data_IF_915865823225
#
_entry.id   IF_915865823225
#
_cell.length_a   1.000
_cell.length_b   1.000
_cell.length_c   1.000
_cell.angle_alpha   90.00
_cell.angle_beta   90.00
_cell.angle_gamma   90.00
#
_symmetry.space_group_name_H-M   'P 1'
#
loop_
_entity.id
_entity.type
_entity.pdbx_description
1 polymer ?
#
# COMPACT_ATOMS: atom_id res chain seq x y z
N UNK A 1 -2.20 16.26 -29.62
CA UNK A 1 -2.13 14.48 -29.89
C UNK A 1 -2.19 14.08 -28.24
N UNK A 2 -3.06 13.31 -28.01
CA UNK A 2 -2.99 12.22 -26.48
C UNK A 2 -2.09 11.08 -27.22
N UNK A 3 -0.93 11.02 -26.57
CA UNK A 3 -0.14 9.76 -27.20
C UNK A 3 -0.77 8.29 -26.36
N UNK A 4 -0.97 7.65 -26.82
CA UNK A 4 -1.16 6.44 -25.87
C UNK A 4 -0.38 5.42 -25.03
N UNK A 5 -1.30 5.42 -23.63
CA UNK A 5 -0.42 5.38 -22.55
C UNK A 5 0.54 6.40 -21.60
N UNK A 6 0.15 7.75 -22.41
CA UNK A 6 0.49 9.28 -21.64
C UNK A 6 0.36 8.98 -19.83
N UNK A 7 0.81 9.13 -18.92
CA UNK A 7 1.37 9.03 -17.50
C UNK A 7 0.58 10.32 -17.49
N UNK A 8 0.72 11.43 -18.23
CA UNK A 8 -0.12 12.81 -17.94
C UNK A 8 -1.59 12.87 -18.89
N UNK A 9 -1.93 11.75 -19.09
CA UNK A 9 -3.83 11.55 -19.57
C UNK A 9 -4.39 10.50 -19.76
N UNK A 10 -4.83 10.48 -18.27
CA UNK A 10 -5.19 8.66 -17.79
C UNK A 10 -6.51 8.71 -18.49
N UNK A 11 -7.18 7.42 -18.98
CA UNK A 11 -8.42 7.57 -19.68
C UNK A 11 -9.14 6.98 -18.34
N UNK A 12 -10.58 7.60 -18.16
CA UNK A 12 -11.17 6.92 -17.14
C UNK A 12 -11.48 5.45 -17.11
N UNK A 13 -11.44 4.64 -16.07
CA UNK A 13 -11.83 3.23 -16.03
C UNK A 13 -13.39 2.85 -16.29
N UNK A 14 -14.25 3.82 -15.74
CA UNK A 14 -15.57 3.79 -15.97
C UNK A 14 -16.36 4.99 -16.56
N UNK A 15 -17.29 4.55 -17.43
CA UNK A 15 -17.42 6.43 -17.74
C UNK A 15 -18.72 5.87 -17.83
N UNK A 16 -19.68 6.96 -17.21
CA UNK A 16 -21.29 7.17 -17.13
C UNK A 16 -21.72 7.87 -18.03
N UNK A 17 -23.18 7.00 -18.08
CA UNK A 17 -23.54 8.22 -19.33
C UNK A 17 -24.99 8.57 -18.42
N UNK A 18 -25.54 9.49 -19.12
CA UNK A 18 -26.80 10.28 -18.03
C UNK A 18 -27.43 9.73 -17.48
N UNK A 19 -27.95 8.25 -18.17
CA UNK A 19 -28.94 7.44 -17.40
C UNK A 19 -28.24 6.36 -16.31
N UNK A 20 -27.65 6.56 -15.70
CA UNK A 20 -26.43 6.06 -14.46
C UNK A 20 -26.17 4.54 -15.10
N UNK A 21 -26.49 3.83 -16.36
CA UNK A 21 -25.71 2.91 -16.72
C UNK A 21 -24.01 3.47 -17.07
N UNK A 22 -22.96 2.80 -17.89
CA UNK A 22 -21.98 3.05 -18.21
C UNK A 22 -21.17 2.07 -18.69
N UNK A 23 -19.92 2.67 -19.46
CA UNK A 23 -19.45 1.81 -20.42
C UNK A 23 -18.34 1.60 -19.18
N UNK A 24 -17.55 0.01 -19.37
CA UNK A 24 -16.16 0.12 -18.51
C UNK A 24 -15.28 0.14 -19.71
N UNK A 25 -13.93 0.11 -19.31
CA UNK A 25 -12.68 0.17 -19.75
C UNK A 25 -12.69 -1.21 -20.24
N UNK A 26 -11.95 -1.27 -21.82
CA UNK A 26 -11.71 -2.67 -22.23
C UNK A 26 -10.72 -3.51 -21.38
N UNK A 27 -10.03 -3.25 -21.04
CA UNK A 27 -9.10 -3.85 -19.89
C UNK A 27 -10.02 -4.66 -18.52
N UNK A 28 -10.91 -4.27 -18.45
CA UNK A 28 -12.06 -4.42 -17.05
C UNK A 28 -12.19 -6.38 -17.04
N UNK A 29 -12.16 -6.57 -18.37
CA UNK A 29 -12.41 -8.15 -18.38
C UNK A 29 -10.75 -8.91 -18.75
N UNK A 30 -10.03 -8.65 -18.62
CA UNK A 30 -8.54 -8.80 -19.12
C UNK A 30 -8.46 -9.59 -17.70
N UNK A 31 -7.40 -10.80 -17.85
CA UNK A 31 -6.42 -11.30 -16.65
C UNK A 31 -5.84 -10.29 -16.08
N UNK A 32 -5.89 -9.99 -15.04
CA UNK A 32 -5.00 -9.54 -14.02
C UNK A 32 -3.08 -9.77 -14.48
N UNK A 33 -2.85 -10.90 -14.55
CA UNK A 33 -1.51 -11.49 -14.80
C UNK A 33 -1.79 -12.48 -15.99
N UNK A 34 -0.59 -12.36 -16.43
CA UNK A 34 -0.27 -13.47 -17.17
C UNK A 34 0.99 -14.39 -16.41
N UNK A 35 1.09 -15.70 -16.65
CA UNK A 35 0.03 -16.37 -16.33
C UNK A 35 -1.25 -16.04 -15.87
N UNK A 36 -2.49 -16.57 -15.92
CA UNK A 36 -3.73 -16.47 -15.33
C UNK A 36 -3.24 -17.01 -13.90
N UNK A 37 -4.25 -16.22 -12.80
CA UNK A 37 -4.30 -16.91 -11.68
C UNK A 37 -5.73 -17.03 -10.49
N UNK A 38 -6.05 -18.03 -9.87
CA UNK A 38 -6.73 -17.73 -9.36
C UNK A 38 -6.96 -17.42 -8.19
N UNK A 39 -6.22 -16.64 -7.74
CA UNK A 39 -6.38 -15.68 -6.60
C UNK A 39 -5.07 -15.00 -6.78
N UNK A 40 -5.17 -13.49 -5.70
CA UNK A 40 -4.15 -12.72 -5.04
C UNK A 40 -3.81 -11.94 -3.85
N UNK A 41 -3.53 -12.04 -3.24
CA UNK A 41 -3.46 -11.21 -2.25
C UNK A 41 -2.69 -10.24 -2.22
N UNK A 42 -3.00 -9.18 -2.10
CA UNK A 42 -2.57 -7.41 -1.65
C UNK A 42 -2.22 -7.90 -0.69
N UNK A 43 -1.28 -6.75 -0.41
CA UNK A 43 -0.90 -5.96 1.12
C UNK A 43 -0.73 -4.25 0.48
N UNK A 44 -0.53 -3.67 1.60
CA UNK A 44 -0.24 -2.20 1.32
C UNK A 44 1.43 -1.89 1.55
N UNK A 45 2.18 -1.79 1.12
CA UNK A 45 3.74 -1.33 1.19
C UNK A 45 4.16 -0.05 2.18
N UNK A 46 3.11 1.09 2.47
CA UNK A 46 3.70 1.71 3.44
C UNK A 46 2.87 1.40 4.54
N UNK A 47 1.75 0.57 4.64
CA UNK A 47 1.64 0.04 6.25
C UNK A 47 2.40 -0.86 6.29
N UNK A 48 2.86 -1.61 5.93
CA UNK A 48 4.01 -3.12 5.72
C UNK A 48 5.49 -2.35 6.22
N UNK A 49 5.53 -1.15 5.79
CA UNK A 49 7.19 -0.76 6.44
C UNK A 49 6.66 0.85 7.77
N UNK A 50 5.38 0.25 8.01
CA UNK A 50 4.81 1.62 8.81
C UNK A 50 5.99 1.40 10.05
N UNK A 51 5.47 0.46 10.59
CA UNK A 51 6.24 0.53 12.17
C UNK A 51 7.86 0.48 12.38
N UNK A 52 8.53 -0.25 10.91
CA UNK A 52 10.25 -0.51 10.92
C UNK A 52 10.49 0.62 10.91
N UNK A 53 9.95 2.02 9.65
CA UNK A 53 10.21 3.36 9.63
C UNK A 53 10.22 4.38 11.09
N UNK A 54 9.04 3.96 11.77
CA UNK A 54 9.16 4.41 12.81
C UNK A 54 9.86 4.64 13.75
N UNK A 55 10.39 3.17 14.02
CA UNK A 55 11.58 3.19 15.29
C UNK A 55 12.94 3.64 14.34
N UNK A 56 12.91 3.80 13.23
CA UNK A 56 14.49 4.16 12.41
C UNK A 56 14.15 5.68 12.85
N UNK A 57 12.81 6.34 12.60
CA UNK A 57 12.87 7.84 12.48
C UNK A 57 13.21 8.29 14.43
N UNK A 58 12.19 7.57 14.95
CA UNK A 58 12.59 7.90 16.29
C UNK A 58 13.67 7.41 17.32
N UNK A 59 14.61 6.31 16.87
CA UNK A 59 15.87 5.63 17.60
C UNK A 59 16.32 6.80 18.08
N UNK A 60 16.60 6.92 19.51
CA UNK A 60 17.15 8.15 20.22
C UNK A 60 16.43 9.22 20.55
N UNK A 61 15.39 9.30 20.04
CA UNK A 61 15.05 10.59 20.30
C UNK A 61 14.83 10.56 22.39
N UNK A 62 15.07 11.86 23.41
CA UNK A 62 14.66 12.38 24.58
C UNK A 62 14.22 13.68 24.77
N UNK A 63 14.02 14.08 25.64
CA UNK A 63 13.28 13.19 26.39
C UNK A 63 11.26 13.20 25.66
N UNK A 64 11.40 12.96 24.82
CA UNK A 64 10.04 12.75 23.91
C UNK A 64 9.31 11.29 23.61
N UNK A 65 10.21 10.29 24.54
CA UNK A 65 9.90 9.02 24.40
C UNK A 65 9.32 8.21 25.12
N UNK A 66 8.34 7.43 25.46
CA UNK A 66 8.09 6.63 26.47
C UNK A 66 8.31 5.13 26.16
N UNK A 67 9.01 4.62 26.96
CA UNK A 67 8.90 3.41 26.96
C UNK A 67 8.32 2.27 28.04
N UNK A 68 7.89 1.10 28.12
CA UNK A 68 7.61 0.23 28.87
C UNK A 68 8.15 -1.43 28.90
N UNK A 69 8.17 -2.13 29.91
CA UNK A 69 9.08 -3.33 30.04
C UNK A 69 8.19 -4.38 28.89
N UNK A 70 8.93 -4.94 28.02
CA UNK A 70 8.25 -6.01 27.17
C UNK A 70 7.26 -7.38 27.98
N UNK A 71 7.45 -7.29 29.36
CA UNK A 71 7.05 -7.82 30.34
C UNK A 71 5.04 -7.42 30.47
N UNK A 72 5.36 -6.59 30.54
CA UNK A 72 4.19 -5.27 30.73
C UNK A 72 3.24 -4.88 30.08
N UNK A 73 3.59 -5.37 28.78
CA UNK A 73 2.23 -5.24 27.34
C UNK A 73 1.40 -6.37 27.13
N UNK A 74 0.46 -6.08 27.02
CA UNK A 74 -1.03 -6.55 26.66
C UNK A 74 -0.38 -7.76 25.30
N UNK A 75 -0.83 -8.78 25.67
CA UNK A 75 -1.08 -10.23 23.92
C UNK A 75 -1.15 -9.57 22.77
N UNK A 76 -2.21 -8.38 22.93
CA UNK A 76 -2.34 -7.67 21.68
C UNK A 76 -0.86 -6.74 21.00
N UNK A 77 -0.53 -6.22 22.23
CA UNK A 77 1.05 -5.33 21.58
C UNK A 77 2.13 -6.16 21.48
N UNK A 78 2.37 -7.18 22.56
CA UNK A 78 3.30 -7.90 22.20
C UNK A 78 3.58 -8.71 20.38
N UNK A 79 4.85 -7.82 19.96
CA UNK A 79 4.96 -8.10 18.76
C UNK A 79 6.29 -8.83 18.69
N UNK A 80 6.15 -10.50 18.11
CA UNK A 80 7.16 -11.02 19.01
C UNK A 80 8.53 -10.38 18.13
N UNK A 81 9.89 -10.08 19.18
CA UNK A 81 10.46 -9.73 18.62
C UNK A 81 11.71 -11.47 18.23
N UNK A 82 12.02 -10.86 16.77
CA UNK A 82 13.21 -12.07 16.04
C UNK A 82 13.58 -12.52 17.03
N UNK A 83 14.07 -12.01 17.77
CA UNK A 83 15.37 -12.52 18.95
C UNK A 83 14.84 -11.84 19.82
N UNK A 84 14.06 -12.76 20.63
CA UNK A 84 14.07 -12.90 22.21
C UNK A 84 15.62 -12.78 22.79
N UNK A 85 15.84 -12.18 23.65
CA UNK A 85 16.76 -12.13 24.75
C UNK A 85 16.67 -13.03 25.41
N UNK A 86 17.04 -14.28 26.58
CA UNK A 86 17.02 -15.47 27.22
C UNK A 86 16.13 -14.67 28.04
N UNK A 87 15.66 -13.34 29.04
CA UNK A 87 15.47 -12.56 30.15
C UNK A 87 14.56 -11.52 29.39
N UNK A 88 13.68 -12.07 28.38
CA UNK A 88 12.63 -11.39 27.51
C UNK A 88 11.11 -10.40 28.72
N UNK A 89 11.35 -10.64 29.53
CA UNK A 89 10.83 -9.82 30.71
C UNK A 89 11.30 -8.33 30.78
N UNK A 90 12.91 -7.82 30.54
CA UNK A 90 13.71 -6.52 30.97
C UNK A 90 13.64 -6.00 29.84
N UNK A 91 13.39 -5.92 28.23
CA UNK A 91 13.56 -5.49 27.32
C UNK A 91 12.85 -3.87 27.06
N UNK A 92 13.52 -3.07 27.14
CA UNK A 92 12.80 -1.76 26.67
C UNK A 92 11.62 -1.69 25.70
N UNK A 93 10.74 -1.81 25.29
CA UNK A 93 9.91 -1.54 24.62
C UNK A 93 9.29 0.26 24.02
N UNK A 94 9.61 0.65 22.90
CA UNK A 94 9.15 2.14 22.83
C UNK A 94 7.77 2.00 22.35
N UNK A 95 6.85 2.83 23.09
CA UNK A 95 5.18 2.86 22.84
C UNK A 95 4.34 3.43 22.52
N UNK A 96 5.43 5.11 22.78
CA UNK A 96 5.10 6.38 22.01
C UNK A 96 6.31 7.28 21.52
N UNK A 97 6.11 7.94 21.00
CA UNK A 97 7.31 9.05 20.47
C UNK A 97 6.54 10.41 19.94
N UNK A 98 7.50 11.70 19.96
CA UNK A 98 7.12 12.84 18.96
C UNK A 98 5.38 12.88 19.51
N UNK A 99 4.52 12.61 20.31
CA UNK A 99 3.25 12.85 20.33
C UNK A 99 2.47 11.60 19.12
N UNK A 100 2.84 10.59 18.93
CA UNK A 100 2.52 9.72 17.79
C UNK A 100 3.15 8.32 18.88
N UNK A 101 1.62 7.32 18.70
CA UNK A 101 1.58 5.98 19.34
C UNK A 101 2.46 5.13 17.97
N UNK A 102 3.07 4.21 18.69
CA UNK A 102 4.00 2.72 18.04
C UNK A 102 2.78 2.67 16.85
N UNK A 103 2.99 2.48 15.81
CA UNK A 103 2.36 1.76 14.87
C UNK A 103 2.76 0.19 14.89
N UNK A 104 1.03 -0.39 14.60
CA UNK A 104 1.02 -1.89 14.72
C UNK A 104 2.17 -2.39 13.83
N UNK A 105 2.21 -3.96 14.46
CA UNK A 105 3.07 -4.35 13.65
C UNK A 105 3.00 -4.67 12.23
N UNK A 106 4.11 -5.16 11.56
CA UNK A 106 3.86 -5.82 10.05
C UNK A 106 2.60 -6.73 9.94
N UNK A 107 3.16 -8.10 11.12
CA UNK A 107 2.25 -8.83 11.02
C UNK A 107 0.68 -8.89 11.09
N UNK A 108 0.29 -7.59 11.84
CA UNK A 108 -0.79 -7.14 11.85
C UNK A 108 -1.43 -6.24 10.57
N UNK A 109 -0.53 -6.13 9.51
CA UNK A 109 -0.96 -5.20 8.16
C UNK A 109 -1.82 -6.27 7.64
N UNK A 110 -2.87 -5.15 7.48
CA UNK A 110 -4.03 -5.74 6.52
C UNK A 110 -3.52 -6.33 5.19
N UNK A 111 -4.35 -7.29 5.07
CA UNK A 111 -3.91 -8.33 3.37
C UNK A 111 -5.09 -8.38 2.94
N UNK A 112 -5.61 -8.55 1.70
CA UNK A 112 -6.71 -9.12 1.28
C UNK A 112 -6.69 -9.68 0.07
N UNK A 113 -7.21 -10.79 0.12
CA UNK A 113 -7.15 -11.90 -0.95
C UNK A 113 -8.58 -11.54 -1.90
N UNK A 114 -7.84 -11.63 -3.04
CA UNK A 114 -8.82 -11.18 -4.85
C UNK A 114 -9.12 -12.64 -4.99
N UNK A 115 -10.19 -12.89 -4.99
CA UNK A 115 -11.09 -14.07 -5.73
C UNK A 115 -11.38 -13.42 -7.29
N UNK A 116 -12.07 -14.36 -8.00
CA UNK A 116 -12.47 -14.08 -9.13
C UNK A 116 -13.77 -14.45 -9.12
N UNK A 117 -14.40 -13.41 -9.91
CA UNK A 117 -15.85 -13.32 -9.70
C UNK A 117 -16.65 -14.62 -10.78
N UNK A 118 -17.54 -14.96 -10.18
CA UNK A 118 -18.13 -16.78 -10.20
C UNK A 118 -17.61 -16.52 -12.01
N UNK A 119 -17.72 -18.06 -12.69
CA UNK A 119 -17.64 -17.96 -13.69
C UNK A 119 -16.31 -18.17 -14.86
N UNK A 120 -15.53 -17.86 -14.93
CA UNK A 120 -14.03 -17.06 -15.46
C UNK A 120 -12.70 -17.97 -14.99
N UNK A 121 -13.04 -18.46 -13.68
CA UNK A 121 -12.18 -19.14 -13.51
C UNK A 121 -10.57 -18.22 -12.76
N UNK A 122 -10.18 -17.32 -13.19
CA UNK A 122 -9.24 -16.55 -13.31
C UNK A 122 -9.42 -15.26 -12.65
N UNK A 123 -8.85 -14.29 -12.12
CA UNK A 123 -9.15 -13.09 -11.67
C UNK A 123 -8.76 -12.13 -12.46
N UNK A 124 -9.63 -11.43 -12.66
CA UNK A 124 -9.60 -9.94 -14.11
C UNK A 124 -9.18 -8.65 -13.03
N UNK A 125 -8.72 -8.06 -14.02
CA UNK A 125 -8.25 -6.42 -14.11
C UNK A 125 -9.88 -5.67 -12.86
N UNK A 126 -11.06 -6.11 -13.41
CA UNK A 126 -11.94 -5.42 -12.80
C UNK A 126 -12.45 -6.10 -11.34
N UNK A 127 -12.35 -7.58 -11.11
CA UNK A 127 -12.01 -7.88 -9.58
C UNK A 127 -11.34 -7.65 -8.68
N UNK A 128 -10.14 -7.41 -9.50
CA UNK A 128 -8.72 -6.53 -8.62
C UNK A 128 -9.64 -5.25 -8.07
N UNK A 129 -9.75 -4.16 -9.07
CA UNK A 129 -10.16 -2.88 -8.95
C UNK A 129 -11.23 -3.11 -7.76
N UNK A 130 -12.75 -3.31 -8.57
CA UNK A 130 -13.58 -3.76 -7.42
C UNK A 130 -12.97 -4.03 -6.23
N UNK A 131 -12.58 -4.91 -5.83
CA UNK A 131 -12.24 -5.29 -4.44
C UNK A 131 -11.42 -4.47 -3.54
N UNK A 132 -10.19 -4.26 -4.61
CA UNK A 132 -8.56 -3.48 -3.85
C UNK A 132 -9.18 -1.95 -3.66
N UNK A 133 -10.25 -0.92 -4.50
CA UNK A 133 -10.11 0.28 -3.82
C UNK A 133 -10.98 0.71 -3.38
N UNK A 134 -12.30 -0.27 -3.02
CA UNK A 134 -13.02 0.13 -1.00
C UNK A 134 -12.25 -0.55 -0.32
N UNK A 135 -11.49 -1.81 -0.13
CA UNK A 135 -10.53 -1.82 0.85
C UNK A 135 -9.51 -0.59 1.33
N UNK A 136 -8.76 -0.12 0.05
CA UNK A 136 -7.82 0.78 0.43
C UNK A 136 -7.92 2.35 1.15
N UNK A 137 -9.74 2.01 0.60
CA UNK A 137 -10.28 3.71 0.89
C UNK A 137 -11.20 3.57 2.23
N UNK A 138 -11.32 2.43 2.75
CA UNK A 138 -11.90 1.75 4.28
C UNK A 138 -10.49 2.12 5.31
N UNK A 139 -9.13 2.09 4.83
CA UNK A 139 -7.77 2.45 5.69
C UNK A 139 -6.72 3.43 5.58
N UNK A 140 -7.78 4.27 4.82
CA UNK A 140 -7.45 6.10 4.01
C UNK A 140 -6.53 6.17 5.03
N UNK A 141 -7.21 6.85 6.95
CA UNK A 141 -6.81 7.53 7.44
C UNK A 141 -5.10 6.63 8.17
N UNK A 142 -5.32 5.50 8.12
CA UNK A 142 -3.68 4.59 8.47
C UNK A 142 -2.71 4.72 7.31
N UNK A 143 -3.23 4.61 5.99
CA UNK A 143 -2.19 4.97 4.77
C UNK A 143 -1.99 5.91 4.60
N UNK A 144 -3.08 7.22 4.98
CA UNK A 144 -1.85 8.39 5.28
C UNK A 144 -1.15 8.73 6.29
N UNK A 145 -1.64 8.24 7.43
CA UNK A 145 -0.60 8.59 8.18
C UNK A 145 0.83 7.32 8.16
N UNK A 146 0.56 6.60 8.20
CA UNK A 146 2.15 5.61 7.43
C UNK A 146 3.08 6.61 6.38
N UNK A 147 2.20 6.89 5.07
CA UNK A 147 2.86 7.41 4.44
C UNK A 147 3.72 8.80 4.89
N UNK A 148 3.18 9.75 5.86
CA UNK A 148 4.07 10.63 6.40
C UNK A 148 5.08 9.87 7.17
N UNK A 149 5.42 9.29 7.52
CA UNK A 149 6.68 8.30 8.51
C UNK A 149 7.52 7.95 7.62
N UNK A 150 6.68 6.70 6.48
CA UNK A 150 7.48 6.03 5.23
C UNK A 150 8.18 6.73 3.97
N UNK A 151 7.47 7.96 3.75
CA UNK A 151 8.04 8.76 2.36
C UNK A 151 7.93 10.12 3.26
N UNK A 152 8.23 10.37 4.02
CA UNK A 152 8.71 12.06 4.83
C UNK A 152 7.65 12.80 4.51
N UNK A 153 6.53 12.33 4.09
CA UNK A 153 5.22 13.45 3.28
C UNK A 153 5.20 14.56 4.65
N UNK A 154 5.37 15.92 3.87
CA UNK A 154 5.06 16.94 4.98
C UNK A 154 3.73 16.97 5.28
N UNK A 155 3.24 17.26 7.00
CA UNK A 155 1.49 17.19 7.05
C UNK A 155 0.37 17.72 6.47
N UNK A 156 0.65 18.61 5.26
CA UNK A 156 -0.21 18.54 4.17
C UNK A 156 0.12 17.69 3.26
N UNK A 157 -1.01 16.55 2.98
CA UNK A 157 -1.09 15.68 1.95
C UNK A 157 -1.53 15.71 0.45
N UNK A 158 -0.72 15.34 -0.47
CA UNK A 158 -1.56 15.32 -1.81
C UNK A 158 -3.27 14.93 -1.82
N UNK A 159 -3.99 15.95 -2.46
CA UNK A 159 -5.47 15.33 -2.52
C UNK A 159 -5.39 14.33 -3.48
N UNK A 160 -4.71 14.02 -4.47
CA UNK A 160 -4.45 13.37 -5.32
C UNK A 160 -3.53 12.20 -5.19
N UNK A 161 -3.75 11.18 -4.94
CA UNK A 161 -2.66 9.66 -4.56
C UNK A 161 -3.00 8.64 -5.49
N UNK A 162 -2.10 8.01 -6.31
CA UNK A 162 -1.80 7.37 -7.20
C UNK A 162 -1.79 5.98 -6.80
N UNK A 163 -2.05 4.87 -6.85
CA UNK A 163 -2.08 3.98 -6.73
C UNK A 163 -1.27 2.79 -7.98
N UNK A 164 0.05 1.71 -7.73
CA UNK A 164 0.85 1.40 -8.27
C UNK A 164 0.96 0.10 -7.56
N UNK A 165 0.70 -1.09 -8.79
CA UNK A 165 0.69 -2.42 -8.43
C UNK A 165 2.38 -2.92 -8.29
N UNK A 166 3.02 -3.50 -7.51
CA UNK A 166 4.53 -4.33 -7.89
C UNK A 166 4.04 -5.72 -7.38
N UNK A 167 4.19 -6.51 -8.31
CA UNK A 167 3.76 -7.88 -7.96
C UNK A 167 2.66 -8.55 -7.14
N UNK A 168 3.20 -8.11 -5.38
CA UNK A 168 2.02 -8.76 -4.35
C UNK A 168 2.18 -7.82 -3.33
N UNK A 169 1.98 -6.36 -3.86
CA UNK A 169 2.40 -5.41 -2.80
C UNK A 169 1.62 -3.91 -3.68
N UNK A 170 0.60 -2.93 -2.86
CA UNK A 170 0.35 -1.78 -3.88
C UNK A 170 1.29 -0.61 -2.77
N UNK A 171 1.58 0.14 -4.18
CA UNK A 171 2.78 1.42 -3.58
C UNK A 171 1.46 2.58 -3.87
N UNK A 172 1.26 3.39 -2.59
CA UNK A 172 0.63 4.50 -2.79
C UNK A 172 1.73 6.06 -2.84
N UNK A 173 1.65 7.24 -3.88
CA UNK A 173 2.35 8.16 -3.89
C UNK A 173 1.51 9.04 -4.73
N UNK A 174 2.03 10.28 -4.57
CA UNK A 174 1.44 11.60 -5.12
C UNK A 174 1.29 11.24 -6.71
N UNK A 175 0.54 12.06 -7.48
CA UNK A 175 0.31 12.43 -8.75
C UNK A 175 1.56 12.55 -9.35
N UNK A 176 2.18 13.47 -9.01
CA UNK A 176 3.41 14.44 -9.82
C UNK A 176 4.39 13.00 -9.87
N UNK A 177 5.06 12.64 -8.57
CA UNK A 177 5.99 11.22 -8.41
C UNK A 177 5.53 10.41 -9.22
N UNK A 178 4.37 9.93 -9.43
CA UNK A 178 4.18 8.87 -10.46
C UNK A 178 4.41 9.11 -11.65
N UNK A 179 3.60 10.33 -12.29
CA UNK A 179 3.98 10.72 -13.39
C UNK A 179 5.22 10.80 -13.64
N UNK A 180 6.58 11.68 -12.88
CA UNK A 180 7.71 11.09 -12.88
C UNK A 180 8.35 9.64 -13.02
N UNK A 181 7.45 9.16 -12.74
CA UNK A 181 8.29 7.69 -12.35
C UNK A 181 7.69 6.69 -13.59
N UNK A 182 6.35 6.78 -13.90
CA UNK A 182 6.46 6.40 -15.13
C UNK A 182 6.52 7.03 -16.39
N UNK A 183 7.33 8.33 -16.44
CA UNK A 183 7.91 8.79 -17.68
C UNK A 183 9.33 8.01 -18.09
N UNK A 184 10.16 7.48 -16.54
CA UNK A 184 10.75 7.34 -16.55
C UNK A 184 11.02 5.58 -17.02
N UNK A 185 9.90 4.66 -16.51
CA UNK A 185 10.45 3.68 -16.95
C UNK A 185 9.97 3.20 -18.52
N UNK A 186 9.24 4.59 -19.25
CA UNK A 186 8.59 4.35 -20.61
C UNK A 186 9.96 3.97 -21.44
N UNK A 187 11.64 4.37 -20.73
CA UNK A 187 12.85 4.25 -21.88
C UNK A 187 13.05 2.77 -21.85
N UNK A 188 12.58 1.57 -20.95
CA UNK A 188 13.25 0.05 -20.87
C UNK A 188 11.96 -0.93 -21.58
N UNK A 189 11.66 -0.35 -22.69
CA UNK A 189 10.64 -1.44 -23.53
C UNK A 189 11.08 -0.91 -25.19
N UNK A 190 11.62 -1.29 -25.88
CA UNK A 190 11.84 -1.49 -27.02
C UNK A 190 13.07 -2.70 -26.97
N UNK A 191 12.96 -3.83 -27.05
CA UNK A 191 13.26 -4.99 -27.42
C UNK A 191 13.29 -4.72 -29.34
N UNK A 192 14.29 -4.80 -29.85
CA UNK A 192 14.30 -4.81 -31.40
C UNK A 192 13.69 -6.06 -31.48
N UNK A 193 12.95 -6.73 -32.17
CA UNK A 193 12.91 -7.57 -32.90
C UNK A 193 14.01 -7.59 -34.49
N UNK A 194 15.01 -8.50 -34.36
CA UNK A 194 15.99 -8.89 -35.52
C UNK A 194 16.17 -10.03 -35.51
#
# INVERSE_FOLDING_TARGET
MKTPHSPDSPEPYFQPDTGGSGTWHEISQLPLTEPKISSVMVSVNELNLWLERWLEQHQGHTPRSEYVTYGDLSDDERSYPKKMKEDGSDTEYLVRCCDEDRPPSWEKAPTLVVKPSADNGFVTVNDYISAVHPWLMSMREDIMTAMRVVLYYPPSLPTELMVTSVLAGVMITEKKRWIQRMRGSSYVRTVPIG
#
